data_IF_674402855387
#
_entry.id   IF_674402855387
#
_cell.length_a   1.000
_cell.length_b   1.000
_cell.length_c   1.000
_cell.angle_alpha   90.00
_cell.angle_beta   90.00
_cell.angle_gamma   90.00
#
_symmetry.space_group_name_H-M   'P 1'
#
loop_
_entity.id
_entity.type
_entity.pdbx_description
1 polymer ?
#
# COMPACT_ATOMS: atom_id res chain seq x y z
N UNK A 1 -15.16 11.85 -18.18
CA UNK A 1 -14.07 11.13 -19.08
C UNK A 1 -14.41 9.50 -19.18
N UNK A 2 -14.49 9.13 -19.93
CA UNK A 2 -14.34 7.55 -19.84
C UNK A 2 -13.14 6.78 -19.61
N UNK A 3 -12.67 5.92 -19.30
CA UNK A 3 -11.90 4.61 -19.17
C UNK A 3 -12.12 3.38 -18.46
N UNK A 4 -11.17 2.41 -19.50
CA UNK A 4 -10.95 1.27 -18.95
C UNK A 4 -10.09 0.85 -18.22
N UNK A 5 -10.43 0.14 -16.90
CA UNK A 5 -9.49 -0.47 -15.98
C UNK A 5 -8.37 -1.16 -16.50
N UNK A 6 -7.21 -1.66 -16.49
CA UNK A 6 -6.59 -2.56 -16.65
C UNK A 6 -5.71 -3.44 -15.68
N UNK A 7 -6.35 -2.61 -13.83
CA UNK A 7 -6.20 -3.69 -12.90
C UNK A 7 -7.64 -3.29 -12.17
N UNK A 8 -7.34 -4.24 -11.23
CA UNK A 8 -8.37 -3.84 -10.30
C UNK A 8 -7.96 -2.70 -9.02
N UNK A 9 -8.77 -1.89 -9.25
CA UNK A 9 -8.65 -1.00 -8.36
C UNK A 9 -9.65 -0.90 -7.21
N UNK A 10 -9.37 -0.73 -5.87
CA UNK A 10 -10.29 -0.75 -4.73
C UNK A 10 -10.70 0.34 -4.77
N UNK A 11 -12.24 0.36 -4.32
CA UNK A 11 -13.01 1.57 -4.72
C UNK A 11 -13.16 2.44 -5.92
N UNK A 12 -12.54 1.61 -7.03
CA UNK A 12 -12.46 2.38 -8.14
C UNK A 12 -13.37 1.14 -9.19
N UNK A 13 -12.72 0.22 -9.69
CA UNK A 13 -13.62 -1.14 -10.58
C UNK A 13 -12.45 -1.95 -11.11
N UNK A 14 -13.28 -3.22 -11.44
CA UNK A 14 -12.57 -4.27 -11.89
C UNK A 14 -11.63 -4.02 -13.48
N UNK A 15 -10.84 -5.12 -13.13
CA UNK A 15 -9.85 -5.43 -14.98
C UNK A 15 -11.49 -5.27 -15.71
N UNK A 16 -11.09 -4.38 -16.90
CA UNK A 16 -12.03 -4.33 -17.95
C UNK A 16 -13.24 -3.66 -18.02
N UNK A 17 -13.59 -3.00 -16.75
CA UNK A 17 -14.73 -2.40 -16.74
C UNK A 17 -14.28 -0.69 -17.11
N UNK A 18 -15.58 -0.69 -17.87
CA UNK A 18 -15.30 1.08 -18.11
C UNK A 18 -16.38 1.88 -17.21
N UNK A 19 -15.27 2.62 -17.02
CA UNK A 19 -15.60 4.01 -15.72
C UNK A 19 -15.86 5.36 -15.74
N UNK A 20 -16.65 6.10 -15.27
CA UNK A 20 -16.83 7.51 -16.06
C UNK A 20 -15.43 8.23 -14.57
N UNK A 21 -15.02 9.05 -14.67
CA UNK A 21 -14.11 9.85 -14.04
C UNK A 21 -14.02 11.68 -14.36
N UNK A 22 -13.22 12.15 -13.60
CA UNK A 22 -12.92 13.39 -13.89
C UNK A 22 -11.47 13.13 -14.38
N UNK A 23 -11.51 14.24 -15.66
CA UNK A 23 -10.77 13.99 -16.33
C UNK A 23 -9.36 14.26 -16.18
N UNK A 24 -8.93 15.21 -14.72
CA UNK A 24 -7.49 15.47 -14.12
C UNK A 24 -7.01 14.11 -13.74
N UNK A 25 -8.24 13.52 -12.75
CA UNK A 25 -8.33 12.40 -12.27
C UNK A 25 -7.32 11.19 -12.98
N UNK A 26 -8.52 10.98 -14.46
CA UNK A 26 -8.29 10.05 -15.27
C UNK A 26 -6.43 10.43 -16.20
N UNK A 27 -6.35 11.30 -16.10
CA UNK A 27 -4.60 11.83 -16.90
C UNK A 27 -4.07 11.42 -15.99
N UNK A 28 -4.32 12.32 -14.45
CA UNK A 28 -2.77 12.04 -13.79
C UNK A 28 -2.51 11.25 -12.62
N UNK A 29 -3.62 10.27 -12.62
CA UNK A 29 -3.58 9.38 -12.18
C UNK A 29 -3.66 7.87 -13.02
N UNK A 30 -4.51 7.58 -13.52
CA UNK A 30 -4.91 6.52 -13.78
C UNK A 30 -4.33 5.99 -15.45
N UNK A 31 -4.26 6.94 -16.33
CA UNK A 31 -3.07 6.73 -17.78
C UNK A 31 -1.94 7.14 -16.94
N UNK A 32 -1.45 7.96 -16.04
CA UNK A 32 -0.05 8.32 -16.39
C UNK A 32 0.88 7.05 -15.38
N UNK A 33 -0.10 6.69 -14.43
CA UNK A 33 0.61 5.32 -13.80
C UNK A 33 -0.12 3.86 -14.54
N UNK A 34 -0.27 3.74 -15.96
CA UNK A 34 -0.90 2.83 -16.19
C UNK A 34 -1.86 1.56 -16.29
N UNK A 35 -2.67 2.44 -15.10
CA UNK A 35 -3.73 1.59 -14.23
C UNK A 35 -4.99 1.56 -15.52
N UNK A 36 -5.27 2.49 -16.11
CA UNK A 36 -5.90 2.32 -17.03
C UNK A 36 -5.78 3.26 -18.32
N UNK A 37 -6.55 2.53 -19.65
CA UNK A 37 -6.54 3.40 -20.99
C UNK A 37 -8.19 4.35 -21.30
N UNK A 38 -8.09 5.30 -21.83
CA UNK A 38 -8.89 5.57 -22.91
C UNK A 38 -9.86 4.90 -22.83
N UNK A 39 -11.50 4.97 -22.46
CA UNK A 39 -12.48 3.91 -23.83
C UNK A 39 -12.55 4.75 -24.70
N UNK A 40 -11.69 4.16 -25.46
CA UNK A 40 -12.02 4.42 -27.10
C UNK A 40 -12.54 2.42 -27.46
N UNK A 41 -12.83 2.73 -28.89
CA UNK A 41 -13.47 1.15 -29.34
C UNK A 41 -12.26 0.35 -29.54
N UNK A 42 -11.02 0.72 -30.05
CA UNK A 42 -9.77 0.42 -30.00
C UNK A 42 -9.36 -0.30 -28.90
N UNK A 43 -8.94 0.78 -27.81
CA UNK A 43 -8.87 0.19 -26.54
C UNK A 43 -9.70 -0.88 -25.69
N UNK A 44 -10.77 -0.80 -26.03
CA UNK A 44 -12.32 -1.56 -25.40
C UNK A 44 -11.67 -3.34 -25.76
N UNK A 45 -11.61 -3.29 -27.27
CA UNK A 45 -11.16 -4.46 -28.00
C UNK A 45 -10.06 -5.36 -27.65
N UNK A 46 -8.92 -3.98 -27.18
CA UNK A 46 -7.51 -5.01 -27.06
C UNK A 46 -7.68 -5.10 -25.36
N UNK A 47 -8.18 -4.51 -24.76
CA UNK A 47 -8.60 -4.49 -23.39
C UNK A 47 -9.30 -6.05 -22.88
N UNK A 48 -10.21 -6.30 -23.88
CA UNK A 48 -10.97 -7.84 -23.69
C UNK A 48 -9.90 -8.74 -24.31
N UNK A 49 -9.39 -8.70 -25.46
CA UNK A 49 -8.24 -9.59 -25.32
C UNK A 49 -7.11 -10.39 -24.58
N UNK A 50 -7.16 -9.33 -23.75
CA UNK A 50 -5.98 -9.73 -22.39
C UNK A 50 -6.19 -9.66 -21.27
N UNK A 51 -7.57 -9.38 -21.39
CA UNK A 51 -8.39 -9.59 -19.58
C UNK A 51 -8.43 -10.29 -18.91
N UNK A 52 -8.02 -11.53 -19.66
CA UNK A 52 -7.86 -13.09 -19.04
C UNK A 52 -6.48 -13.17 -18.52
N UNK A 53 -5.56 -12.60 -19.03
CA UNK A 53 -4.22 -12.37 -18.64
C UNK A 53 -3.87 -11.91 -17.46
N UNK A 54 -4.54 -10.41 -17.96
CA UNK A 54 -4.80 -9.68 -16.68
C UNK A 54 -5.09 -9.91 -15.28
N UNK A 55 -6.26 -10.50 -15.57
CA UNK A 55 -6.89 -11.13 -14.19
C UNK A 55 -5.64 -12.42 -13.76
N UNK A 56 -4.97 -13.33 -14.64
CA UNK A 56 -4.08 -14.11 -13.78
C UNK A 56 -2.77 -13.41 -13.23
N UNK A 57 -2.31 -12.17 -14.29
CA UNK A 57 -1.05 -11.53 -13.04
C UNK A 57 -1.82 -11.01 -11.66
N UNK A 58 -3.02 -10.83 -12.01
CA UNK A 58 -3.65 -9.88 -10.83
C UNK A 58 -4.08 -11.16 -9.63
N UNK A 59 -4.17 -12.33 -10.46
CA UNK A 59 -4.24 -13.18 -8.82
C UNK A 59 -2.61 -13.69 -8.74
N UNK A 60 -1.60 -13.79 -9.00
CA UNK A 60 -0.62 -14.22 -9.02
C UNK A 60 0.03 -13.23 -8.09
N UNK A 61 0.02 -11.43 -8.05
CA UNK A 61 -0.23 -10.88 -7.31
C UNK A 61 -0.87 -10.55 -6.11
N UNK A 62 -1.96 -11.15 -6.33
CA UNK A 62 -2.67 -11.61 -4.81
C UNK A 62 -2.08 -12.28 -3.91
N UNK A 63 -1.87 -13.39 -4.55
CA UNK A 63 -1.49 -15.07 -3.68
C UNK A 63 -0.11 -14.32 -3.23
N UNK A 64 0.84 -13.72 -3.99
CA UNK A 64 2.23 -13.25 -3.52
C UNK A 64 2.07 -12.49 -2.49
N UNK A 65 0.91 -11.50 -2.41
CA UNK A 65 0.08 -10.82 -1.16
C UNK A 65 -0.20 -10.99 -0.28
N UNK A 66 -0.85 -12.50 -0.24
CA UNK A 66 -1.49 -12.99 1.00
C UNK A 66 -0.05 -14.47 1.55
N UNK A 67 1.08 -14.62 1.21
CA UNK A 67 1.65 -15.11 1.49
C UNK A 67 2.76 -13.84 2.05
N UNK A 68 3.11 -12.81 1.74
CA UNK A 68 3.32 -11.64 2.64
C UNK A 68 2.73 -11.56 3.97
N UNK A 69 1.00 -11.15 3.95
CA UNK A 69 -0.01 -10.86 4.65
C UNK A 69 0.02 -12.04 5.67
N UNK A 70 0.12 -12.83 5.90
CA UNK A 70 0.55 -14.01 6.60
C UNK A 70 1.41 -14.19 7.37
N UNK A 71 2.89 -13.63 6.99
CA UNK A 71 4.13 -13.57 7.09
C UNK A 71 4.13 -12.76 8.56
N UNK A 72 3.52 -11.31 7.60
CA UNK A 72 3.57 -10.32 8.50
C UNK A 72 2.54 -10.00 9.71
N UNK A 73 1.04 -10.13 9.50
CA UNK A 73 0.19 -9.91 9.93
C UNK A 73 -0.12 -10.37 11.23
N UNK A 74 -0.31 -9.53 12.50
CA UNK A 74 -0.48 -9.43 13.58
C UNK A 74 0.97 -9.26 14.28
N UNK A 75 1.78 -8.87 13.21
CA UNK A 75 3.59 -9.13 13.73
C UNK A 75 3.18 -7.71 14.65
N UNK A 76 4.76 -7.96 15.98
CA UNK A 76 5.00 -6.62 16.71
C UNK A 76 6.57 -6.25 15.64
N UNK A 77 6.65 -4.80 15.54
CA UNK A 77 8.00 -4.47 15.27
C UNK A 77 8.21 -3.35 16.40
N UNK A 78 9.47 -3.40 16.58
CA UNK A 78 10.31 -2.63 17.61
C UNK A 78 10.57 -1.38 16.56
N UNK A 79 10.60 0.14 17.40
CA UNK A 79 11.38 1.37 16.66
C UNK A 79 11.87 1.81 17.71
N UNK A 80 13.11 2.30 17.67
CA UNK A 80 13.60 3.40 18.76
C UNK A 80 13.68 4.81 17.90
N UNK A 81 13.10 5.60 19.24
CA UNK A 81 13.05 7.09 18.90
C UNK A 81 13.65 7.71 19.66
N UNK A 82 14.08 8.89 19.57
CA UNK A 82 14.21 9.92 20.13
C UNK A 82 13.20 10.76 21.11
N UNK A 83 12.69 11.13 22.18
CA UNK A 83 11.26 11.60 22.85
C UNK A 83 11.63 12.46 23.61
N UNK A 84 10.95 13.40 24.04
CA UNK A 84 11.08 14.37 25.34
C UNK A 84 10.73 13.81 26.06
N UNK A 85 10.74 13.86 27.58
CA UNK A 85 10.53 13.83 28.96
C UNK A 85 8.86 13.90 28.91
N UNK A 86 8.40 14.23 28.13
CA UNK A 86 6.64 13.91 27.62
C UNK A 86 6.54 12.66 27.05
N UNK A 87 7.44 11.87 26.94
CA UNK A 87 7.19 10.47 25.87
C UNK A 87 6.60 10.89 23.96
N UNK A 88 7.03 12.73 23.88
CA UNK A 88 6.65 13.08 22.57
C UNK A 88 7.94 12.81 21.76
N UNK A 89 7.81 12.09 20.88
CA UNK A 89 8.88 12.05 19.97
C UNK A 89 9.23 13.13 19.11
N UNK A 90 10.68 13.51 19.04
CA UNK A 90 11.32 14.99 18.28
C UNK A 90 10.38 14.39 16.61
N UNK A 91 10.24 13.82 15.77
CA UNK A 91 9.85 13.61 14.52
C UNK A 91 8.71 12.53 14.53
N UNK A 92 7.52 12.12 13.44
CA UNK A 92 6.81 11.62 13.73
C UNK A 92 7.81 9.82 13.16
N UNK A 93 7.21 8.89 13.49
CA UNK A 93 7.75 7.75 11.93
C UNK A 93 7.08 7.60 10.95
N UNK A 94 7.97 7.32 10.20
CA UNK A 94 7.42 8.01 8.55
C UNK A 94 7.27 6.02 7.95
N UNK A 95 6.54 5.93 6.88
CA UNK A 95 6.18 4.98 6.71
C UNK A 95 7.37 4.32 5.62
N UNK A 96 8.41 5.14 5.35
CA UNK A 96 9.75 4.85 5.11
C UNK A 96 10.70 4.04 6.34
N UNK A 97 10.47 4.61 7.38
CA UNK A 97 10.93 4.10 8.03
C UNK A 97 10.55 2.56 8.73
N UNK A 98 9.22 2.37 8.68
CA UNK A 98 8.52 1.03 8.61
C UNK A 98 9.24 0.09 7.87
N UNK A 99 8.91 0.62 6.01
CA UNK A 99 9.48 -0.27 4.85
C UNK A 99 10.97 -0.64 5.66
N UNK A 100 11.89 -0.13 6.12
CA UNK A 100 13.15 -0.30 6.17
C UNK A 100 13.36 -1.36 7.19
N UNK A 101 12.17 -1.54 8.37
CA UNK A 101 12.60 -2.45 9.47
C UNK A 101 11.72 -3.44 8.89
N UNK A 102 10.62 -3.60 8.49
CA UNK A 102 10.09 -4.42 7.54
C UNK A 102 11.38 -4.98 6.83
N UNK A 103 12.32 -4.71 5.91
CA UNK A 103 13.23 -5.21 5.35
C UNK A 103 13.81 -5.68 6.16
N UNK A 104 14.68 -4.67 7.09
CA UNK A 104 15.49 -5.62 7.56
C UNK A 104 15.84 -6.77 9.17
N UNK A 105 14.01 -6.56 9.12
CA UNK A 105 13.61 -8.07 10.23
C UNK A 105 12.95 -9.46 9.18
N UNK A 106 12.14 -9.09 8.46
CA UNK A 106 12.00 -10.34 7.52
C UNK A 106 12.03 -10.32 5.88
N UNK A 107 12.91 -9.40 5.50
CA UNK A 107 13.70 -9.29 4.25
C UNK A 107 12.35 -9.08 3.23
N UNK A 108 11.23 -8.64 3.73
CA UNK A 108 10.46 -8.13 2.76
C UNK A 108 10.02 -6.67 2.21
N UNK A 109 10.30 -6.81 0.79
CA UNK A 109 10.34 -5.54 0.44
C UNK A 109 8.98 -5.03 0.17
N UNK A 110 8.85 -4.08 1.24
CA UNK A 110 7.62 -3.18 1.21
C UNK A 110 7.29 -1.77 0.89
N UNK A 111 6.93 -1.46 -0.28
CA UNK A 111 7.09 -0.03 -0.77
C UNK A 111 6.17 0.80 0.77
N UNK A 112 6.99 2.09 0.72
CA UNK A 112 6.18 2.33 1.86
C UNK A 112 4.78 3.37 1.77
N UNK A 113 4.75 3.37 0.23
CA UNK A 113 3.11 4.16 -0.15
C UNK A 113 1.86 2.95 -0.04
N UNK A 114 2.54 1.59 0.27
CA UNK A 114 1.88 0.77 0.88
C UNK A 114 1.25 0.51 2.35
N UNK A 115 2.17 1.33 2.80
CA UNK A 115 2.09 2.13 4.53
C UNK A 115 0.87 3.22 5.18
N UNK A 116 0.07 2.59 5.76
CA UNK A 116 -0.81 3.79 6.06
C UNK A 116 -1.09 3.85 7.53
N UNK A 117 -0.53 4.16 8.40
CA UNK A 117 -0.85 4.63 9.91
C UNK A 117 -2.51 4.80 9.73
N UNK A 118 -2.70 3.92 11.12
CA UNK A 118 -4.36 4.17 11.20
C UNK A 118 -4.40 5.99 12.00
N UNK A 119 -2.96 6.17 12.94
CA UNK A 119 -3.08 7.10 13.52
C UNK A 119 -1.44 8.12 13.27
N UNK A 120 -1.37 9.34 13.31
CA UNK A 120 0.19 9.33 13.50
C UNK A 120 0.51 9.14 14.05
N UNK A 121 1.95 8.82 14.40
CA UNK A 121 2.84 8.26 15.24
C UNK A 121 3.92 9.59 15.74
N UNK A 122 3.71 10.18 16.90
CA UNK A 122 4.67 11.16 17.52
C UNK A 122 4.82 10.62 19.00
N UNK A 123 4.47 9.67 19.48
CA UNK A 123 4.61 9.24 21.01
C UNK A 123 5.19 8.31 21.23
N UNK A 124 5.76 7.26 22.34
CA UNK A 124 6.28 6.37 22.53
C UNK A 124 4.79 5.27 22.87
N UNK A 125 4.95 4.40 22.44
CA UNK A 125 3.98 2.91 22.93
C UNK A 125 3.47 2.62 21.38
N UNK A 126 2.26 1.10 21.45
CA UNK A 126 2.15 0.76 20.22
C UNK A 126 1.11 1.30 19.57
N UNK A 127 1.19 1.13 18.21
CA UNK A 127 0.52 1.80 17.00
C UNK A 127 0.37 0.85 16.57
N UNK A 128 -0.90 0.74 15.70
CA UNK A 128 -1.38 -0.09 14.50
C UNK A 128 -1.41 0.17 13.37
N UNK A 129 -0.65 -0.61 12.36
CA UNK A 129 -0.33 0.00 11.28
C UNK A 129 -0.78 -0.87 10.14
N UNK A 130 -1.43 -0.32 9.28
CA UNK A 130 -2.16 -1.11 7.94
C UNK A 130 -1.61 -0.72 6.82
N UNK A 131 -1.08 -2.16 6.31
CA UNK A 131 -0.40 -2.01 5.04
C UNK A 131 -1.07 -2.99 4.04
N UNK A 132 -1.42 -2.61 2.97
CA UNK A 132 -2.13 -2.47 2.05
C UNK A 132 -1.52 -3.04 0.53
N UNK A 133 -1.14 -4.21 0.85
CA UNK A 133 0.09 -5.04 -0.06
C UNK A 133 -1.17 -5.61 -1.36
N UNK A 134 -1.97 -5.62 -1.67
CA UNK A 134 -3.01 -5.67 -2.83
C UNK A 134 -4.36 -4.99 -2.47
N UNK A 135 -4.98 -4.56 -3.85
CA UNK A 135 -5.91 -3.92 -3.84
C UNK A 135 -7.37 -4.80 -2.95
N UNK A 136 -7.06 -6.13 -2.63
CA UNK A 136 -7.98 -6.97 -1.63
C UNK A 136 -7.43 -7.89 -0.54
N UNK A 137 -6.12 -7.54 -0.58
CA UNK A 137 -5.07 -7.70 0.45
C UNK A 137 -4.71 -6.67 1.24
N UNK A 138 -5.15 -6.66 3.08
CA UNK A 138 -4.10 -5.97 3.33
C UNK A 138 -3.87 -6.33 4.42
N UNK A 139 -2.78 -6.25 5.43
CA UNK A 139 -2.09 -6.49 6.94
C UNK A 139 -2.29 -5.25 7.65
N UNK A 140 -2.33 -6.04 9.22
CA UNK A 140 -2.11 -4.86 10.07
C UNK A 140 -0.64 -5.47 10.84
N UNK A 141 -0.03 -4.76 11.10
CA UNK A 141 1.27 -4.54 12.24
C UNK A 141 0.80 -3.57 13.48
N UNK A 142 1.67 -4.24 14.72
CA UNK A 142 2.00 -3.16 15.81
C UNK A 142 3.07 -2.58 15.41
N UNK A 143 3.47 -1.35 15.49
CA UNK A 143 4.44 -0.60 16.00
C UNK A 143 4.94 -0.68 17.34
N UNK A 144 5.69 -0.78 17.67
CA UNK A 144 6.16 -0.93 18.86
C UNK A 144 6.99 0.62 19.39
N UNK A 145 6.61 1.70 19.57
CA UNK A 145 7.73 2.97 19.83
C UNK A 145 8.55 2.86 20.69
N UNK A 146 9.77 3.06 21.20
CA UNK A 146 10.30 3.08 22.26
C UNK A 146 11.37 4.08 22.23
N UNK A 147 12.02 4.62 23.32
CA UNK A 147 12.84 5.45 23.74
C UNK A 147 14.14 5.47 23.35
N UNK A 148 14.64 5.82 22.29
CA UNK A 148 16.29 5.57 21.78
C UNK A 148 17.39 6.10 23.12
N UNK A 149 16.60 6.02 24.22
CA UNK A 149 17.49 6.56 25.39
C UNK A 149 18.75 6.13 25.35
N UNK A 150 19.93 6.74 24.43
CA UNK A 150 21.42 6.15 24.28
C UNK A 150 21.92 7.40 25.51
N UNK A 151 21.23 7.98 26.12
CA UNK A 151 22.00 9.26 26.95
C UNK A 151 22.28 8.43 28.18
N UNK A 152 23.93 7.99 28.54
CA UNK A 152 24.36 7.14 29.54
C UNK A 152 25.87 7.93 29.58
#
# INVERSE_FOLDING_TARGET
MKVILLENLRRIGSIGEIIEVKRGFARNFLISNKKALYASKENIAEVEKIKSELSKKDTEKKKEAQKISEKINNKEYEIKKLSTENKELYGSVKPTEISKLILENDKLDIKPSMIQPITEIKSIGKFKVKIILHSEVDSEITINVVTADTIQ
#
